data_IF_182416670118
#
_entry.id   IF_182416670118
#
_cell.length_a   1.000
_cell.length_b   1.000
_cell.length_c   1.000
_cell.angle_alpha   90.00
_cell.angle_beta   90.00
_cell.angle_gamma   90.00
#
_symmetry.space_group_name_H-M   'P 1'
#
loop_
_entity.id
_entity.type
_entity.pdbx_description
1 polymer ?
#
# COMPACT_ATOMS: atom_id res chain seq x y z
N UNK A 1 10.54 -15.31 -17.96
CA UNK A 1 10.89 -13.94 -18.17
C UNK A 1 9.69 -13.27 -17.34
N UNK A 2 8.46 -14.04 -17.44
CA UNK A 2 7.21 -13.46 -17.11
C UNK A 2 6.89 -13.57 -16.09
N UNK A 3 7.82 -15.16 -15.76
CA UNK A 3 7.54 -15.33 -14.68
C UNK A 3 8.15 -14.73 -13.44
N UNK A 4 9.32 -14.50 -13.88
CA UNK A 4 10.01 -13.39 -12.96
C UNK A 4 9.21 -11.95 -12.16
N UNK A 5 8.58 -11.60 -12.95
CA UNK A 5 7.79 -10.48 -12.45
C UNK A 5 6.91 -10.78 -11.79
N UNK A 6 5.97 -11.92 -12.10
CA UNK A 6 4.97 -12.75 -10.98
C UNK A 6 5.27 -12.73 -9.88
N UNK A 7 6.58 -13.43 -9.86
CA UNK A 7 7.37 -14.17 -8.32
C UNK A 7 7.69 -12.83 -7.59
N UNK A 8 8.21 -11.57 -8.26
CA UNK A 8 8.35 -10.42 -7.36
C UNK A 8 7.06 -9.72 -6.95
N UNK A 9 5.79 -9.90 -6.89
CA UNK A 9 4.85 -9.63 -6.74
C UNK A 9 4.06 -10.51 -5.99
N UNK A 10 4.24 -11.71 -6.32
CA UNK A 10 3.42 -12.90 -5.49
C UNK A 10 3.87 -13.11 -4.20
N UNK A 11 5.06 -12.80 -3.70
CA UNK A 11 5.32 -12.69 -2.00
C UNK A 11 4.96 -12.02 -1.26
N UNK A 12 4.14 -11.01 -1.68
CA UNK A 12 3.50 -9.67 -0.97
C UNK A 12 2.52 -10.08 -0.49
N UNK A 13 1.67 -11.16 -1.06
CA UNK A 13 0.40 -12.07 -0.64
C UNK A 13 0.73 -13.06 -0.13
N UNK A 14 1.29 -13.32 1.11
CA UNK A 14 1.17 -14.40 1.84
C UNK A 14 0.74 -15.10 2.68
N UNK A 15 -0.17 -15.58 3.32
CA UNK A 15 -1.26 -16.29 4.58
C UNK A 15 -1.22 -15.54 5.52
N UNK A 16 0.96 -15.52 6.14
CA UNK A 16 1.11 -15.01 7.79
C UNK A 16 0.62 -13.37 7.51
N UNK A 17 0.44 -12.54 6.04
CA UNK A 17 -0.16 -10.93 6.25
C UNK A 17 -1.68 -11.04 6.20
N UNK A 18 -2.37 -11.87 5.78
CA UNK A 18 -3.56 -12.19 6.44
C UNK A 18 -4.49 -12.07 7.78
N UNK A 19 -3.19 -13.58 8.31
CA UNK A 19 -3.76 -13.55 9.50
C UNK A 19 -3.74 -12.11 10.48
N UNK A 20 -2.30 -11.22 10.07
CA UNK A 20 -2.43 -9.91 10.64
C UNK A 20 -3.12 -8.94 10.43
N UNK A 21 -4.14 -9.18 9.37
CA UNK A 21 -5.26 -8.57 8.58
C UNK A 21 -5.86 -8.45 10.07
N UNK A 22 -6.11 -9.81 9.63
CA UNK A 22 -7.58 -10.81 11.03
C UNK A 22 -7.15 -10.01 12.28
N UNK A 23 -5.95 -9.99 12.95
CA UNK A 23 -5.96 -9.22 13.85
C UNK A 23 -6.14 -8.24 14.09
N UNK A 24 -5.52 -7.13 13.43
CA UNK A 24 -5.93 -5.72 13.39
C UNK A 24 -7.12 -5.70 13.46
N UNK A 25 -8.03 -6.06 13.01
CA UNK A 25 -9.56 -6.21 12.53
C UNK A 25 -10.04 -6.38 14.00
N UNK A 26 -9.82 -7.31 14.73
CA UNK A 26 -10.05 -7.56 16.09
C UNK A 26 -9.95 -6.55 17.11
N UNK A 27 -8.50 -6.05 16.79
CA UNK A 27 -8.02 -4.64 17.81
C UNK A 27 -8.76 -3.76 17.21
N UNK A 28 -9.34 -3.32 16.31
CA UNK A 28 -9.93 -2.32 15.72
C UNK A 28 -11.19 -2.10 16.37
N UNK A 29 -12.03 -3.68 16.25
CA UNK A 29 -13.22 -3.79 16.58
C UNK A 29 -13.10 -3.46 18.41
N UNK A 30 -12.33 -4.15 19.03
CA UNK A 30 -12.39 -3.74 20.63
C UNK A 30 -12.04 -2.57 20.81
N UNK A 31 -11.22 -1.86 20.33
CA UNK A 31 -11.15 -0.24 20.23
C UNK A 31 -12.23 0.81 20.07
N UNK A 32 -12.98 0.27 18.80
CA UNK A 32 -14.37 0.80 19.12
C UNK A 32 -15.18 0.67 19.53
N UNK A 33 -15.54 -0.57 20.35
CA UNK A 33 -16.24 -1.35 21.58
C UNK A 33 -16.20 0.07 22.50
N UNK A 34 -15.04 -0.15 23.33
CA UNK A 34 -14.70 0.82 23.75
C UNK A 34 -14.73 2.43 23.69
N UNK A 35 -14.30 2.94 22.87
CA UNK A 35 -14.86 4.21 22.08
C UNK A 35 -16.20 4.50 22.43
N UNK A 36 -17.38 3.88 21.89
CA UNK A 36 -18.63 4.11 21.48
C UNK A 36 -18.81 3.81 23.45
N UNK A 37 -18.52 3.30 24.46
CA UNK A 37 -19.38 3.88 25.52
C UNK A 37 -18.87 4.90 26.09
N UNK A 38 -18.02 5.49 25.76
CA UNK A 38 -18.05 6.99 26.20
C UNK A 38 -18.61 8.08 25.99
N UNK A 39 -19.43 8.52 26.86
CA UNK A 39 -20.04 9.36 26.67
C UNK A 39 -20.15 10.74 26.94
N UNK A 40 -19.28 11.55 28.11
CA UNK A 40 -19.19 12.47 28.58
C UNK A 40 -17.45 12.80 29.31
N UNK A 41 -17.32 13.45 29.56
CA UNK A 41 -16.06 13.89 30.44
C UNK A 41 -16.69 14.66 31.79
N UNK A 42 -16.73 14.45 32.73
CA UNK A 42 -17.30 15.30 33.36
C UNK A 42 -16.49 15.52 34.86
N UNK A 43 -15.19 14.89 34.64
CA UNK A 43 -13.78 14.69 35.69
C UNK A 43 -12.71 15.09 35.74
N UNK A 44 -11.66 15.07 36.35
CA UNK A 44 -10.53 15.34 35.83
C UNK A 44 -9.58 13.51 35.75
N UNK A 45 -10.16 12.63 36.01
CA UNK A 45 -9.74 10.90 36.25
C UNK A 45 -10.69 10.62 34.61
N UNK A 46 -11.30 11.22 34.48
CA UNK A 46 -12.39 10.60 32.83
C UNK A 46 -10.94 11.34 32.35
N UNK A 47 -10.94 12.67 32.08
CA UNK A 47 -10.10 13.06 31.29
C UNK A 47 -9.01 12.93 30.97
N UNK A 48 -7.90 11.80 31.99
CA UNK A 48 -6.62 11.00 31.93
C UNK A 48 -7.09 10.04 31.11
N UNK A 49 -8.18 9.12 31.69
CA UNK A 49 -8.56 8.29 30.76
C UNK A 49 -8.49 8.34 29.68
N UNK A 50 -9.60 9.48 28.80
CA UNK A 50 -9.91 9.82 27.56
C UNK A 50 -8.85 10.28 26.98
N UNK A 51 -7.78 11.20 27.18
CA UNK A 51 -6.53 11.45 27.29
C UNK A 51 -5.45 10.12 26.50
N UNK A 52 -5.57 9.25 27.32
CA UNK A 52 -4.38 7.62 27.34
C UNK A 52 -5.57 7.01 26.53
N UNK A 53 -6.52 7.23 25.79
CA UNK A 53 -7.32 6.31 25.27
C UNK A 53 -6.95 6.68 23.37
N UNK A 54 -7.65 8.25 23.34
CA UNK A 54 -6.72 8.85 22.46
C UNK A 54 -4.89 8.41 21.69
N UNK A 55 -4.18 8.25 23.17
CA UNK A 55 -3.02 7.72 22.39
C UNK A 55 -2.79 6.52 22.02
N UNK A 56 -3.68 5.85 22.79
CA UNK A 56 -3.95 4.28 22.00
C UNK A 56 -4.27 4.45 20.64
N UNK A 57 -5.36 4.72 20.27
CA UNK A 57 -6.08 4.96 18.88
C UNK A 57 -4.74 5.71 17.88
N UNK A 58 -4.54 6.56 18.37
CA UNK A 58 -3.43 6.81 17.32
C UNK A 58 -2.08 6.66 17.45
N UNK A 59 -1.76 5.54 18.08
CA UNK A 59 -0.82 4.26 17.90
C UNK A 59 -1.10 3.40 16.90
N UNK A 60 -2.59 2.51 17.13
CA UNK A 60 -3.12 1.71 16.44
C UNK A 60 -3.15 2.26 14.93
N UNK A 61 -3.50 3.69 14.89
CA UNK A 61 -3.89 4.06 13.24
C UNK A 61 -2.27 4.21 12.64
N UNK A 62 -1.60 5.19 13.41
CA UNK A 62 -0.19 4.77 13.28
C UNK A 62 0.12 3.51 12.66
N UNK A 63 0.76 2.25 13.20
CA UNK A 63 0.47 0.89 13.25
C UNK A 63 -0.11 0.85 11.96
N UNK A 64 -1.14 0.69 11.76
CA UNK A 64 -1.81 0.43 11.21
C UNK A 64 -1.03 0.95 9.50
N UNK A 65 -0.93 2.26 9.58
CA UNK A 65 -0.04 2.85 8.35
C UNK A 65 1.09 2.89 7.77
N UNK A 66 1.93 2.37 8.88
CA UNK A 66 3.48 1.87 8.70
C UNK A 66 3.33 0.49 8.28
N UNK A 67 2.22 -0.42 8.66
CA UNK A 67 2.05 -2.02 8.10
C UNK A 67 1.88 -1.45 6.53
N UNK A 68 1.07 -0.60 6.17
CA UNK A 68 0.45 -0.63 5.29
C UNK A 68 1.55 -0.38 4.26
N UNK A 69 2.62 1.09 4.57
CA UNK A 69 3.36 1.25 4.02
C UNK A 69 4.27 0.16 3.44
N UNK A 70 4.75 -0.85 4.45
CA UNK A 70 5.61 -2.08 4.43
C UNK A 70 5.27 -2.86 3.64
N UNK A 71 3.92 -3.14 3.41
CA UNK A 71 3.83 -4.54 2.66
C UNK A 71 3.80 -3.99 0.99
N UNK A 72 2.99 -2.86 1.38
CA UNK A 72 3.04 -1.86 -0.47
C UNK A 72 4.41 -1.24 -0.94
N UNK A 73 5.87 -1.37 -0.40
CA UNK A 73 6.97 -0.63 -0.76
C UNK A 73 7.07 -2.01 -1.70
N UNK A 74 7.55 -3.29 -1.56
CA UNK A 74 7.86 -4.42 -2.55
C UNK A 74 6.81 -3.94 -3.63
N UNK A 75 5.66 -4.26 -3.93
CA UNK A 75 4.75 -3.75 -4.48
C UNK A 75 5.12 -2.99 -5.49
N UNK A 76 5.13 -1.46 -4.99
CA UNK A 76 5.77 -0.60 -5.72
C UNK A 76 7.17 -0.93 -6.39
N UNK A 77 8.20 -1.08 -5.91
CA UNK A 77 9.14 -1.80 -6.41
C UNK A 77 9.20 -2.53 -7.57
N UNK A 78 8.55 -3.53 -7.22
CA UNK A 78 8.01 -4.40 -8.46
C UNK A 78 7.23 -3.62 -9.75
N UNK A 79 6.20 -2.76 -9.60
CA UNK A 79 5.64 -2.38 -10.99
C UNK A 79 7.02 -1.06 -10.98
N UNK A 80 7.69 -0.68 -10.36
CA UNK A 80 8.54 0.19 -11.08
C UNK A 80 9.59 -0.68 -12.17
N UNK A 81 10.19 -1.88 -11.66
CA UNK A 81 10.82 -2.95 -12.36
C UNK A 81 10.06 -3.24 -14.05
N UNK A 82 8.83 -3.13 -13.77
CA UNK A 82 7.94 -3.63 -14.48
C UNK A 82 8.09 -2.97 -16.04
N UNK A 83 7.65 -1.43 -15.41
CA UNK A 83 7.78 -0.52 -16.18
C UNK A 83 9.18 0.04 -16.75
N UNK A 84 9.97 -0.25 -16.28
CA UNK A 84 11.38 -0.09 -16.47
C UNK A 84 12.11 -1.41 -17.92
N UNK A 85 11.37 -2.42 -17.30
CA UNK A 85 11.50 -3.58 -18.56
C UNK A 85 11.13 -2.91 -19.94
N UNK A 86 9.40 -2.62 -19.69
CA UNK A 86 8.43 -2.46 -20.17
C UNK A 86 9.37 -1.53 -21.53
N UNK A 87 9.79 -0.23 -21.12
CA UNK A 87 10.70 0.94 -21.30
C UNK A 87 11.62 0.21 -22.38
N UNK A 88 12.48 -0.03 -21.13
CA UNK A 88 13.56 -1.11 -22.33
C UNK A 88 13.32 -1.53 -23.22
N UNK A 89 12.10 -2.43 -23.53
CA UNK A 89 11.89 -3.18 -24.79
C UNK A 89 11.00 -2.44 -25.82
N UNK A 90 10.36 -1.00 -25.55
CA UNK A 90 9.59 -0.86 -26.75
C UNK A 90 10.51 0.92 -27.01
N UNK A 91 11.41 1.79 -26.03
CA UNK A 91 11.88 2.55 -26.61
C UNK A 91 12.34 2.51 -27.78
N UNK A 92 13.10 1.69 -28.63
CA UNK A 92 14.15 1.44 -29.66
C UNK A 92 13.00 1.20 -30.82
N UNK A 93 12.13 0.36 -31.04
CA UNK A 93 10.85 -0.01 -31.41
C UNK A 93 9.95 1.34 -32.30
N UNK A 94 9.94 1.99 -30.86
CA UNK A 94 8.71 3.47 -30.82
C UNK A 94 9.54 4.47 -31.63
N UNK A 95 11.09 4.71 -31.54
CA UNK A 95 12.13 5.32 -32.28
C UNK A 95 12.10 4.95 -33.90
N UNK A 96 12.14 3.74 -34.18
CA UNK A 96 11.86 3.30 -36.10
C UNK A 96 10.83 3.67 -36.17
N UNK A 97 9.54 3.51 -35.57
CA UNK A 97 7.75 3.41 -35.93
C UNK A 97 8.30 4.74 -36.08
N UNK A 98 8.57 6.00 -35.54
CA UNK A 98 8.72 6.88 -36.37
C UNK A 98 9.15 7.26 -37.61
N UNK A 99 10.49 6.82 -37.15
CA UNK A 99 11.74 6.76 -38.42
C UNK A 99 11.06 6.71 -39.89
N UNK A 100 10.28 5.39 -39.63
CA UNK A 100 9.29 4.98 -40.92
C UNK A 100 8.71 5.46 -41.20
N UNK A 101 7.40 6.07 -40.26
CA UNK A 101 6.13 6.81 -40.48
C UNK A 101 6.30 8.01 -41.15
N UNK A 102 7.85 8.66 -40.81
CA UNK A 102 8.18 10.14 -41.91
C UNK A 102 8.46 9.60 -42.59
N UNK A 103 9.33 8.66 -43.51
CA UNK A 103 9.51 8.50 -44.75
C UNK A 103 8.75 7.83 -45.40
N UNK A 104 7.54 7.37 -44.90
CA UNK A 104 6.48 7.18 -45.70
C UNK A 104 5.69 8.34 -45.71
N UNK A 105 5.38 9.05 -44.82
CA UNK A 105 4.66 10.66 -45.54
C UNK A 105 5.57 11.36 -46.31
N UNK A 106 6.95 11.66 -46.25
CA UNK A 106 7.71 12.07 -47.36
C UNK A 106 7.67 11.57 -48.41
N UNK A 107 7.41 10.50 -48.89
CA UNK A 107 7.07 9.80 -49.77
C UNK A 107 5.90 9.88 -50.66
N UNK A 108 4.41 10.17 -49.91
CA UNK A 108 2.96 10.57 -50.13
C UNK A 108 3.20 12.37 -50.72
#
# INVERSE_FOLDING_TARGET
METTVLEIVAPAFELDKISAQEAAIARRDELLTKARKGTAITSPEQAQRAAAFLKDLATFTRTIEETRAAVKAPILEAGKKIDAVARTLTVDLEGEAKRIGTLLANFQ
#
